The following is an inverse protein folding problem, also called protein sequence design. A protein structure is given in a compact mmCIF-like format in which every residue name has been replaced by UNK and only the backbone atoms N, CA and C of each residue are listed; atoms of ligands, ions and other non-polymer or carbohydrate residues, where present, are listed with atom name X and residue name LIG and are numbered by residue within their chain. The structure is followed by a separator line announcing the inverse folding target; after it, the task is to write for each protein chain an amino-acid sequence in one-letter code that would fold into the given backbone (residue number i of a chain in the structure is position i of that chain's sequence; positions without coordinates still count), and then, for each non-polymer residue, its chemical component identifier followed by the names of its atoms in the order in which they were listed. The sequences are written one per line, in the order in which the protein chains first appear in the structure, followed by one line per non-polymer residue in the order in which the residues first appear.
data_IF_063735545048
#
_entry.id   IF_063735545048
#
_cell.length_a   1.000
_cell.length_b   1.000
_cell.length_c   1.000
_cell.angle_alpha   90.00
_cell.angle_beta   90.00
_cell.angle_gamma   90.00
#
_symmetry.space_group_name_H-M   'P 1'
#
loop_
_entity.id
_entity.type
_entity.pdbx_description
1 polymer ?
#
# COMPACT_ATOMS: atom_id res chain seq x y z
N UNK A 1 -28.33 12.33 65.19
CA UNK A 1 -27.19 12.46 64.51
C UNK A 1 -26.60 11.95 63.31
N UNK A 2 -26.50 12.81 62.20
CA UNK A 2 -25.41 12.04 60.94
C UNK A 2 -24.09 11.03 61.30
N UNK A 3 -24.39 9.75 61.07
CA UNK A 3 -23.47 8.75 61.54
C UNK A 3 -22.19 9.11 60.89
N UNK A 4 -20.76 8.82 60.96
CA UNK A 4 -19.70 9.04 60.27
C UNK A 4 -19.81 8.14 59.11
N UNK A 5 -20.61 7.34 58.69
CA UNK A 5 -21.10 6.41 57.80
C UNK A 5 -21.90 7.20 56.57
N UNK A 6 -22.57 8.26 57.07
CA UNK A 6 -23.22 9.14 55.80
C UNK A 6 -22.62 10.14 55.73
N UNK A 7 -21.48 10.50 55.95
CA UNK A 7 -20.72 11.27 55.80
C UNK A 7 -19.05 11.34 54.80
N UNK A 8 -19.20 10.09 55.32
CA UNK A 8 -17.32 9.34 54.23
C UNK A 8 -17.27 9.51 52.98
N UNK A 9 -18.65 9.19 52.16
CA UNK A 9 -18.80 9.55 50.65
C UNK A 9 -18.36 10.87 50.31
N UNK A 10 -18.42 11.66 51.10
CA UNK A 10 -18.16 13.43 50.53
C UNK A 10 -16.75 13.90 50.70
N UNK A 11 -16.13 12.73 51.46
CA UNK A 11 -14.63 12.89 51.17
C UNK A 11 -13.48 11.81 50.29
N UNK A 12 -14.47 11.57 49.53
CA UNK A 12 -13.48 10.50 48.37
C UNK A 12 -13.50 11.13 47.23
N UNK A 13 -11.92 11.40 47.14
CA UNK A 13 -11.39 11.52 46.23
C UNK A 13 -11.16 10.51 44.79
N UNK A 14 -11.77 11.52 43.84
CA UNK A 14 -11.25 10.75 42.74
C UNK A 14 -9.97 10.81 42.09
N UNK A 15 -9.20 9.74 41.88
CA UNK A 15 -7.79 9.86 41.29
C UNK A 15 -8.48 9.86 40.07
N UNK A 16 -7.67 10.44 38.96
CA UNK A 16 -7.28 10.50 37.95
C UNK A 16 -6.15 9.65 36.85
N UNK A 17 -6.57 9.44 35.86
CA UNK A 17 -5.03 8.69 35.69
C UNK A 17 -3.63 9.19 35.63
N UNK A 18 -2.60 8.86 35.73
CA UNK A 18 -0.82 9.19 35.59
C UNK A 18 -0.61 9.03 33.96
N UNK A 19 -1.16 8.17 33.09
CA UNK A 19 -0.89 7.93 31.85
C UNK A 19 -1.92 8.05 30.84
N UNK A 20 -1.93 8.63 29.28
CA UNK A 20 -2.72 8.07 28.47
C UNK A 20 -2.53 6.80 27.87
N UNK A 21 -3.46 6.21 27.66
CA UNK A 21 -3.50 4.63 26.94
C UNK A 21 -4.45 5.44 25.38
N UNK A 22 -3.47 4.88 24.38
CA UNK A 22 -3.72 5.14 23.14
C UNK A 22 -4.26 3.66 22.43
N UNK A 23 -5.38 3.87 22.25
CA UNK A 23 -6.36 3.21 21.38
C UNK A 23 -5.29 2.48 20.14
N UNK A 24 -5.42 0.87 20.07
CA UNK A 24 -4.75 0.33 19.21
C UNK A 24 -4.63 0.34 17.82
N UNK A 25 -3.64 0.78 17.06
CA UNK A 25 -3.59 1.82 15.89
C UNK A 25 -2.33 1.45 15.13
N UNK A 26 -2.62 1.21 14.14
CA UNK A 26 -1.47 1.00 13.16
C UNK A 26 -0.31 2.05 13.18
N UNK A 27 1.00 1.49 13.60
CA UNK A 27 2.04 2.40 14.32
C UNK A 27 3.00 2.31 12.98
N UNK A 28 3.28 1.17 12.36
CA UNK A 28 4.28 1.47 10.92
C UNK A 28 3.57 1.06 10.04
N UNK A 29 4.34 1.65 8.61
CA UNK A 29 3.93 1.82 7.34
C UNK A 29 4.16 -0.08 7.00
N UNK A 30 2.70 -0.51 5.97
CA UNK A 30 2.90 -1.72 5.70
C UNK A 30 3.42 -2.07 4.76
N UNK A 31 3.38 -0.73 3.61
CA UNK A 31 3.04 -0.91 2.20
C UNK A 31 5.10 -0.36 1.70
N UNK A 32 5.24 0.91 2.74
CA UNK A 32 6.54 1.80 2.41
C UNK A 32 7.45 0.86 1.99
N UNK A 33 7.77 -0.33 2.42
CA UNK A 33 8.90 -1.29 1.84
C UNK A 33 8.79 -2.12 0.69
N UNK A 34 7.84 -2.21 -0.05
CA UNK A 34 7.10 -2.66 -1.35
C UNK A 34 7.12 -1.70 -2.26
N UNK A 35 8.10 -0.35 -2.05
CA UNK A 35 8.37 0.54 -3.39
C UNK A 35 9.73 0.62 -3.40
N UNK A 36 10.15 1.32 -4.69
CA UNK A 36 11.21 2.00 -4.55
C UNK A 36 10.92 3.37 -4.29
N UNK A 37 11.94 3.52 -3.21
CA UNK A 37 12.01 4.92 -2.80
C UNK A 37 13.08 5.53 -3.60
N UNK A 38 13.37 7.04 -3.87
CA UNK A 38 14.35 7.30 -4.92
C UNK A 38 14.80 8.73 -4.14
N UNK A 39 14.02 8.91 -2.67
CA UNK A 39 14.83 9.67 -1.72
C UNK A 39 14.15 10.86 -1.94
N UNK A 40 14.88 11.98 -2.10
CA UNK A 40 14.52 13.48 -1.99
C UNK A 40 13.89 14.38 -3.48
N UNK A 41 13.04 14.60 -3.35
CA UNK A 41 12.78 15.10 -4.40
C UNK A 41 12.65 16.71 -4.47
N UNK A 42 13.47 17.13 -5.65
CA UNK A 42 13.31 19.32 -5.16
C UNK A 42 12.46 19.23 -6.46
N UNK A 43 11.89 20.70 -6.20
CA UNK A 43 10.41 20.97 -7.41
C UNK A 43 9.29 20.64 -7.01
N UNK A 44 8.18 21.07 -7.97
CA UNK A 44 6.84 20.34 -8.00
C UNK A 44 6.75 19.44 -8.25
N UNK A 45 7.46 18.65 -8.69
CA UNK A 45 7.64 17.05 -9.32
C UNK A 45 8.63 15.91 -9.67
N UNK A 46 8.63 15.28 -10.41
CA UNK A 46 9.87 14.51 -10.53
C UNK A 46 9.45 13.46 -11.55
N UNK A 47 10.47 13.08 -12.92
CA UNK A 47 9.88 12.57 -13.65
C UNK A 47 11.13 11.07 -13.65
N UNK A 48 10.48 9.85 -14.38
CA UNK A 48 10.76 8.62 -14.39
C UNK A 48 10.64 8.14 -15.66
N UNK A 49 12.07 8.38 -16.81
CA UNK A 49 12.32 7.76 -18.16
C UNK A 49 12.18 6.26 -18.62
N UNK A 50 10.77 5.94 -19.01
CA UNK A 50 10.48 4.40 -19.63
C UNK A 50 11.31 4.49 -20.87
N UNK A 51 12.46 3.10 -21.47
CA UNK A 51 12.68 2.75 -22.27
C UNK A 51 12.05 1.75 -22.75
N UNK A 52 10.93 1.77 -24.00
CA UNK A 52 10.12 0.24 -24.80
C UNK A 52 11.35 -0.73 -24.98
N UNK A 53 10.45 -1.69 -25.54
CA UNK A 53 11.31 -3.14 -25.99
C UNK A 53 11.80 -2.87 -27.24
N UNK A 54 13.11 -3.05 -27.53
CA UNK A 54 14.11 -2.74 -28.65
C UNK A 54 13.64 -3.40 -29.80
N UNK A 55 12.75 -3.97 -29.71
CA UNK A 55 11.83 -5.32 -30.93
C UNK A 55 12.71 -6.46 -31.06
N UNK A 56 12.58 -7.66 -31.64
CA UNK A 56 12.90 -8.69 -31.69
C UNK A 56 13.49 -8.99 -33.12
N UNK A 57 15.08 -8.09 -33.25
CA UNK A 57 15.64 -8.40 -34.66
C UNK A 57 16.37 -9.39 -34.62
N UNK A 58 16.58 -10.31 -33.53
CA UNK A 58 17.45 -11.95 -33.75
C UNK A 58 17.52 -12.86 -34.90
N UNK A 59 16.00 -12.43 -35.72
CA UNK A 59 16.19 -12.88 -36.80
C UNK A 59 17.08 -13.22 -37.80
N UNK A 60 17.58 -14.31 -37.93
CA UNK A 60 18.93 -14.89 -39.24
C UNK A 60 18.69 -13.50 -40.31
N UNK A 61 20.01 -13.21 -40.57
CA UNK A 61 20.52 -12.04 -41.09
C UNK A 61 20.76 -13.02 -42.33
N UNK A 62 20.05 -12.29 -43.58
CA UNK A 62 20.81 -12.32 -45.02
C UNK A 62 22.61 -12.44 -45.19
N UNK A 63 23.19 -13.31 -45.47
CA UNK A 63 24.63 -13.09 -45.67
C UNK A 63 24.99 -12.02 -46.74
N UNK A 64 25.56 -10.95 -46.22
CA UNK A 64 25.31 -9.77 -47.15
C UNK A 64 24.22 -8.58 -47.74
N UNK A 65 23.11 -9.23 -46.40
CA UNK A 65 22.12 -7.87 -46.38
C UNK A 65 22.34 -6.83 -45.61
N UNK A 66 21.91 -6.19 -45.82
CA UNK A 66 21.29 -4.60 -45.18
C UNK A 66 21.39 -4.60 -43.89
N UNK A 67 22.23 -3.85 -43.11
CA UNK A 67 21.66 -3.85 -41.32
C UNK A 67 20.10 -3.93 -41.48
N UNK A 68 19.45 -4.48 -40.85
CA UNK A 68 18.15 -3.45 -40.07
C UNK A 68 18.61 -2.98 -38.73
N UNK A 69 17.81 -2.05 -39.09
CA UNK A 69 17.73 -1.17 -37.86
C UNK A 69 16.27 -1.05 -36.94
N UNK A 70 16.53 -1.55 -35.41
CA UNK A 70 15.07 -1.18 -34.95
C UNK A 70 15.65 -0.01 -34.10
N UNK A 71 14.00 0.88 -33.87
CA UNK A 71 13.84 1.85 -33.02
C UNK A 71 14.02 1.81 -31.61
N UNK A 72 14.14 2.24 -30.62
CA UNK A 72 13.91 1.85 -29.54
C UNK A 72 12.87 3.38 -28.92
N UNK A 73 11.27 2.88 -28.40
CA UNK A 73 10.74 3.82 -28.29
C UNK A 73 10.74 4.42 -26.76
N UNK A 74 11.02 5.91 -26.57
CA UNK A 74 10.88 6.63 -25.28
C UNK A 74 9.84 7.24 -24.83
N UNK A 75 9.77 7.46 -23.50
CA UNK A 75 8.39 7.91 -22.65
C UNK A 75 8.71 8.54 -21.28
N UNK A 76 8.62 9.19 -20.79
CA UNK A 76 8.70 9.94 -19.50
C UNK A 76 7.44 9.81 -18.79
N UNK A 77 7.04 9.26 -17.51
CA UNK A 77 6.24 9.10 -16.60
C UNK A 77 6.39 10.46 -15.43
N UNK A 78 5.71 11.63 -15.56
CA UNK A 78 5.35 12.37 -14.35
C UNK A 78 4.85 11.96 -13.41
N UNK A 79 5.56 12.25 -11.92
CA UNK A 79 4.67 12.82 -10.71
C UNK A 79 4.74 14.24 -10.09
N UNK A 80 3.68 13.93 -9.36
CA UNK A 80 3.54 15.42 -9.06
C UNK A 80 3.57 15.51 -7.07
N UNK A 81 4.39 16.74 -6.49
CA UNK A 81 4.18 16.84 -5.08
C UNK A 81 2.54 16.89 -4.18
N UNK A 82 2.90 16.13 -3.82
CA UNK A 82 1.02 16.85 -2.89
C UNK A 82 1.57 17.06 -1.64
N UNK A 83 1.21 18.21 -1.20
CA UNK A 83 0.94 18.41 0.62
C UNK A 83 0.04 17.87 1.46
N UNK A 84 0.52 17.70 2.43
CA UNK A 84 -0.43 17.21 3.64
C UNK A 84 -0.09 17.67 5.11
N UNK A 85 -0.44 18.49 5.45
CA UNK A 85 -0.59 19.26 6.41
C UNK A 85 -1.52 18.48 7.62
N UNK A 86 -0.93 18.66 8.80
CA UNK A 86 -1.41 18.48 10.04
C UNK A 86 -0.67 18.84 11.23
N UNK A 87 -1.13 19.78 11.81
CA UNK A 87 -1.06 20.41 13.43
C UNK A 87 -2.06 20.70 14.03
N UNK A 88 -1.53 19.98 15.50
CA UNK A 88 -1.73 19.89 16.49
C UNK A 88 -0.60 20.53 17.82
N UNK A 89 -1.74 21.36 18.57
CA UNK A 89 -0.71 22.33 19.70
C UNK A 89 -1.64 22.29 20.76
N UNK A 90 -1.00 22.13 22.27
CA UNK A 90 -1.26 22.41 23.28
C UNK A 90 -1.19 23.68 23.76
N UNK A 91 -1.86 24.13 24.28
CA UNK A 91 -1.57 25.48 25.11
C UNK A 91 -0.73 25.40 26.55
N UNK A 92 0.02 25.90 26.57
CA UNK A 92 1.04 26.18 27.47
C UNK A 92 0.39 26.40 29.21
N UNK A 93 -0.59 27.05 29.00
CA UNK A 93 -1.35 26.93 30.00
C UNK A 93 -1.75 26.40 30.92
N UNK A 94 -2.58 25.36 29.99
CA UNK A 94 -3.48 23.93 30.46
C UNK A 94 -2.42 23.06 30.78
N UNK A 95 -0.87 22.87 29.81
CA UNK A 95 -0.29 21.93 30.49
C UNK A 95 -0.13 21.66 31.89
N UNK A 96 0.06 23.01 32.57
CA UNK A 96 0.28 22.46 34.21
C UNK A 96 -0.83 22.42 35.02
N UNK A 97 -1.90 22.71 34.22
CA UNK A 97 -3.17 22.40 35.34
C UNK A 97 -3.64 20.04 34.66
N UNK A 98 -3.03 19.85 33.43
CA UNK A 98 -2.85 18.46 33.41
C UNK A 98 -2.32 17.47 34.70
N UNK A 99 -2.39 16.69 35.01
CA UNK A 99 -1.63 15.41 35.48
C UNK A 99 -0.74 14.42 34.98
N UNK A 100 -0.92 14.50 33.81
CA UNK A 100 -0.80 13.71 32.51
C UNK A 100 -0.02 14.68 31.18
N UNK A 101 1.60 14.66 31.14
CA UNK A 101 1.49 15.40 29.60
C UNK A 101 0.79 14.39 28.34
N UNK A 102 0.33 15.14 27.81
CA UNK A 102 -0.13 14.62 26.19
C UNK A 102 0.78 14.42 25.06
N UNK A 103 1.80 15.74 25.25
CA UNK A 103 2.56 15.48 23.77
C UNK A 103 2.96 14.53 23.43
N UNK A 104 3.59 13.72 24.21
CA UNK A 104 4.93 12.62 23.94
C UNK A 104 4.08 11.54 23.33
N UNK A 105 2.43 11.37 23.47
CA UNK A 105 1.51 10.12 22.92
C UNK A 105 0.96 11.17 21.82
N UNK A 106 0.16 12.32 21.69
CA UNK A 106 0.07 13.21 21.10
C UNK A 106 1.41 13.13 19.35
N UNK A 107 2.66 13.04 20.01
CA UNK A 107 3.81 13.05 18.52
C UNK A 107 3.32 11.61 18.03
N UNK A 108 3.72 10.58 19.20
CA UNK A 108 3.72 9.02 18.52
C UNK A 108 1.89 8.84 17.58
N UNK A 109 0.99 9.44 18.06
CA UNK A 109 -0.08 9.11 17.39
C UNK A 109 0.04 10.23 15.86
N UNK A 110 0.64 11.24 16.02
CA UNK A 110 0.71 11.53 14.61
C UNK A 110 1.99 11.13 13.71
N UNK A 111 3.19 10.31 14.26
CA UNK A 111 3.58 9.78 13.78
C UNK A 111 3.12 8.27 12.82
N UNK A 112 2.45 8.02 13.48
CA UNK A 112 1.23 6.57 13.15
C UNK A 112 0.17 7.33 12.13
N UNK A 113 -0.25 8.03 12.11
CA UNK A 113 -0.83 8.97 11.49
C UNK A 113 -0.29 8.97 9.92
N UNK A 114 0.74 9.32 9.91
CA UNK A 114 1.91 9.70 8.96
C UNK A 114 1.99 8.33 8.10
N UNK A 115 2.07 7.35 8.80
CA UNK A 115 2.56 5.98 8.13
C UNK A 115 0.97 5.66 7.58
N UNK A 116 0.21 5.69 8.49
CA UNK A 116 -0.93 5.25 7.44
C UNK A 116 -1.55 6.23 6.15
N UNK A 117 -1.00 7.27 6.29
CA UNK A 117 -1.54 8.01 5.05
C UNK A 117 -0.35 8.06 3.92
N UNK A 118 0.49 7.70 4.50
CA UNK A 118 1.50 7.15 3.21
C UNK A 118 1.05 5.82 2.88
N UNK A 119 0.67 4.28 3.59
CA UNK A 119 -0.33 3.00 2.86
C UNK A 119 -1.06 3.84 1.96
N UNK A 120 -1.97 5.03 2.06
CA UNK A 120 -3.24 4.94 2.26
C UNK A 120 -2.67 5.60 0.05
N UNK A 121 -1.71 6.62 0.40
CA UNK A 121 -1.10 6.45 -0.83
C UNK A 121 -0.52 6.19 -1.94
N UNK A 122 0.19 5.17 -1.54
CA UNK A 122 0.57 4.03 -1.95
C UNK A 122 -0.69 3.14 -2.96
N UNK A 123 -1.22 3.03 -2.12
CA UNK A 123 -2.60 2.14 -2.53
C UNK A 123 -3.27 2.66 -3.95
N UNK A 124 -3.79 4.16 -3.48
CA UNK A 124 -4.47 4.76 -4.22
C UNK A 124 -3.28 5.07 -5.47
N UNK A 125 -1.98 5.42 -5.50
CA UNK A 125 -1.54 5.34 -6.74
C UNK A 125 -1.33 3.97 -7.55
N UNK A 126 -1.18 2.80 -6.91
CA UNK A 126 -1.28 1.57 -7.17
C UNK A 126 -2.41 0.87 -8.56
N UNK A 127 -3.75 1.71 -7.87
CA UNK A 127 -5.02 1.75 -8.62
C UNK A 127 -5.32 2.61 -10.01
N UNK A 128 -4.18 4.22 -9.70
CA UNK A 128 -4.02 5.53 -10.14
C UNK A 128 -3.98 5.46 -11.89
N UNK A 129 -4.20 6.58 -12.38
CA UNK A 129 -3.78 6.45 -13.66
C UNK A 129 -2.15 7.34 -13.62
N UNK A 130 -1.67 6.88 -14.67
CA UNK A 130 -0.01 7.68 -14.78
C UNK A 130 0.38 8.62 -15.53
N UNK A 131 0.32 10.02 -15.45
CA UNK A 131 0.92 10.79 -16.19
C UNK A 131 2.01 10.53 -17.53
N UNK A 132 1.96 10.24 -18.80
CA UNK A 132 2.88 9.78 -19.92
C UNK A 132 2.97 10.94 -20.44
N UNK A 133 4.50 11.04 -21.07
CA UNK A 133 4.85 12.18 -21.95
C UNK A 133 5.63 11.55 -23.10
N UNK A 134 5.18 11.25 -24.13
CA UNK A 134 5.72 10.68 -25.68
C UNK A 134 6.42 11.58 -26.43
N UNK A 135 5.83 12.74 -26.47
CA UNK A 135 6.46 14.20 -27.42
C UNK A 135 6.94 15.00 -26.57
N UNK A 136 8.04 15.74 -27.45
CA UNK A 136 9.00 16.50 -27.08
C UNK A 136 7.91 17.70 -26.03
N UNK A 137 7.07 18.21 -26.27
CA UNK A 137 5.75 18.64 -25.68
C UNK A 137 5.36 18.66 -24.42
N UNK A 138 5.32 19.30 -23.51
CA UNK A 138 5.07 19.34 -22.60
C UNK A 138 3.35 19.15 -21.68
N UNK A 139 2.62 18.28 -23.05
CA UNK A 139 1.32 17.82 -22.83
C UNK A 139 2.04 15.52 -22.54
N UNK A 140 1.21 16.27 -21.09
CA UNK A 140 0.87 14.43 -20.27
C UNK A 140 -0.26 14.24 -20.83
N UNK A 141 -0.11 12.63 -21.36
CA UNK A 141 -1.48 11.83 -21.30
C UNK A 141 -1.84 11.06 -20.23
N UNK A 142 -3.12 10.70 -19.35
CA UNK A 142 -3.36 9.90 -18.80
C UNK A 142 -3.32 8.50 -18.88
N UNK A 143 -2.42 7.90 -18.17
CA UNK A 143 -3.12 6.53 -18.95
C UNK A 143 -3.02 5.79 -17.48
N UNK A 144 -3.82 5.02 -17.92
CA UNK A 144 -5.01 4.17 -17.04
C UNK A 144 -4.53 2.66 -17.32
N UNK A 145 -4.89 1.73 -15.92
CA UNK A 145 -4.66 0.81 -15.93
C UNK A 145 -5.40 -0.48 -17.12
N UNK A 146 -5.18 -1.14 -18.26
CA UNK A 146 -5.60 -1.39 -19.05
C UNK A 146 -6.06 -2.42 -18.35
N UNK A 147 -7.96 -2.57 -19.07
CA UNK A 147 -8.63 -3.52 -18.37
C UNK A 147 -8.31 -5.36 -18.48
N UNK A 148 -7.65 -5.70 -19.94
CA UNK A 148 -7.49 -6.49 -19.75
C UNK A 148 -6.12 -7.10 -18.28
N UNK A 149 -5.80 -5.84 -17.86
CA UNK A 149 -5.00 -6.45 -16.40
C UNK A 149 -5.52 -6.35 -15.23
N UNK A 150 -7.17 -5.86 -15.43
CA UNK A 150 -8.22 -6.25 -14.08
C UNK A 150 -8.58 -7.20 -14.29
N UNK A 151 -8.94 -8.29 -13.59
CA UNK A 151 -9.62 -9.21 -13.05
C UNK A 151 -10.00 -9.44 -12.17
N UNK A 152 -11.41 -10.15 -12.04
CA UNK A 152 -12.66 -10.48 -10.77
C UNK A 152 -13.69 -8.99 -11.30
N UNK A 153 -14.55 -9.53 -10.60
CA UNK A 153 -15.79 -8.60 -10.47
C UNK A 153 -16.11 -8.18 -9.23
N UNK A 154 -16.40 -6.99 -8.46
CA UNK A 154 -16.25 -6.33 -6.98
C UNK A 154 -17.75 -7.01 -6.62
N UNK A 155 -18.46 -7.60 -7.34
CA UNK A 155 -19.82 -8.31 -6.77
C UNK A 155 -19.94 -9.77 -6.84
N UNK A 156 -18.63 -10.36 -7.35
CA UNK A 156 -18.56 -11.75 -7.30
C UNK A 156 -17.63 -11.98 -5.89
N UNK A 157 -17.52 -13.21 -5.22
CA UNK A 157 -16.83 -14.00 -3.98
C UNK A 157 -15.30 -13.99 -4.77
N UNK A 158 -14.44 -13.85 -3.72
CA UNK A 158 -12.94 -14.05 -4.38
C UNK A 158 -12.95 -15.83 -4.35
N UNK A 159 -12.69 -16.25 -5.40
CA UNK A 159 -12.33 -17.76 -5.20
C UNK A 159 -11.05 -17.89 -5.52
N UNK A 160 -10.03 -19.49 -5.06
CA UNK A 160 -8.86 -19.56 -5.68
C UNK A 160 -8.50 -19.78 -6.56
N UNK A 161 -9.66 -19.90 -7.44
CA UNK A 161 -9.17 -19.78 -9.40
C UNK A 161 -9.17 -18.38 -9.66
N UNK A 162 -9.81 -17.42 -9.13
CA UNK A 162 -8.97 -16.08 -9.41
C UNK A 162 -7.77 -15.94 -9.05
N UNK A 163 -7.42 -15.99 -7.59
CA UNK A 163 -5.80 -15.82 -7.31
C UNK A 163 -4.75 -16.24 -8.14
N UNK A 164 -5.16 -17.80 -8.65
CA UNK A 164 -4.18 -18.10 -9.75
C UNK A 164 -4.22 -17.91 -11.31
N UNK A 165 -5.52 -17.42 -11.74
CA UNK A 165 -5.15 -16.72 -12.63
C UNK A 165 -4.50 -15.07 -12.08
N UNK A 166 -4.83 -14.20 -11.25
CA UNK A 166 -3.76 -12.82 -10.83
C UNK A 166 -2.13 -13.48 -11.10
N UNK A 167 -1.88 -14.53 -10.47
CA UNK A 167 -0.71 -15.00 -10.49
C UNK A 167 -0.03 -15.15 -11.56
N UNK A 168 -0.87 -15.94 -12.54
CA UNK A 168 -0.32 -16.37 -13.87
C UNK A 168 -0.35 -15.24 -15.10
N UNK A 169 -1.00 -13.97 -15.09
CA UNK A 169 -1.18 -12.90 -15.11
C UNK A 169 0.04 -11.91 -14.67
N UNK A 170 0.19 -12.11 -13.88
CA UNK A 170 1.74 -11.30 -13.08
C UNK A 170 3.01 -12.18 -14.23
N UNK A 171 2.61 -13.37 -13.27
CA UNK A 171 3.86 -13.92 -14.15
C UNK A 171 3.94 -14.04 -15.67
N UNK A 172 2.93 -14.29 -16.68
CA UNK A 172 3.20 -13.71 -18.29
C UNK A 172 3.71 -12.62 -18.55
N UNK A 173 3.90 -11.55 -17.88
CA UNK A 173 4.70 -10.74 -18.01
C UNK A 173 6.10 -10.43 -17.72
N UNK A 174 6.51 -11.49 -17.18
CA UNK A 174 8.52 -11.88 -17.03
C UNK A 174 8.61 -10.46 -16.27
N UNK A 175 7.73 -9.97 -15.23
CA UNK A 175 8.66 -9.23 -13.97
C UNK A 175 9.42 -9.96 -12.84
N UNK A 176 10.79 -9.97 -12.64
CA UNK A 176 11.67 -10.81 -12.00
C UNK A 176 11.37 -10.67 -10.38
N UNK A 177 10.18 -9.43 -9.73
CA UNK A 177 10.30 -8.69 -8.50
C UNK A 177 9.01 -9.94 -7.77
N UNK A 178 9.39 -9.23 -6.35
CA UNK A 178 8.63 -10.14 -5.10
C UNK A 178 6.93 -9.52 -5.80
N UNK A 179 5.81 -10.60 -5.83
CA UNK A 179 4.81 -10.12 -6.09
C UNK A 179 3.94 -10.28 -4.21
N UNK A 180 3.93 -9.02 -4.16
CA UNK A 180 2.96 -8.72 -2.94
C UNK A 180 1.75 -8.60 -3.10
N UNK A 181 0.54 -9.15 -2.27
CA UNK A 181 -0.86 -9.27 -2.39
C UNK A 181 -1.70 -8.69 -1.53
N UNK A 182 -2.55 -6.97 -1.30
CA UNK A 182 -3.36 -6.62 -0.18
C UNK A 182 -4.17 -7.11 0.02
N UNK A 183 -4.72 -7.68 1.13
CA UNK A 183 -5.89 -8.12 1.02
C UNK A 183 -6.65 -7.82 2.65
N UNK A 184 -8.36 -7.82 2.28
CA UNK A 184 -8.54 -7.67 3.57
C UNK A 184 -8.87 -8.68 4.29
N UNK A 185 -10.61 -8.49 5.64
CA UNK A 185 -10.43 -9.48 6.26
C UNK A 185 -11.43 -10.62 5.74
N UNK A 186 -12.61 -9.83 4.80
CA UNK A 186 -13.16 -10.35 4.12
C UNK A 186 -12.68 -11.89 2.77
N UNK A 187 -11.54 -10.77 2.20
CA UNK A 187 -10.65 -11.47 1.37
C UNK A 187 -10.09 -12.73 1.73
N UNK A 188 -9.38 -12.40 3.64
CA UNK A 188 -8.74 -13.61 4.19
C UNK A 188 -9.68 -15.31 4.78
N UNK A 189 -11.33 -14.15 5.06
CA UNK A 189 -11.97 -15.25 5.66
C UNK A 189 -12.32 -15.86 4.89
N UNK A 190 -12.67 -15.49 3.30
CA UNK A 190 -13.14 -16.47 2.11
C UNK A 190 -11.71 -17.67 1.81
N UNK A 191 -10.73 -17.43 1.69
CA UNK A 191 -9.59 -18.20 1.49
C UNK A 191 -9.57 -19.31 3.00
N UNK A 192 -9.50 -18.80 3.98
CA UNK A 192 -9.76 -19.80 5.21
C UNK A 192 -11.07 -20.77 5.59
N UNK A 193 -12.14 -20.10 4.31
CA UNK A 193 -13.31 -20.89 4.45
C UNK A 193 -13.24 -22.11 3.77
N UNK A 194 -12.44 -22.07 2.71
CA UNK A 194 -12.02 -23.08 1.47
C UNK A 194 -11.23 -23.96 2.29
N UNK A 195 -12.12 -25.48 2.14
CA UNK A 195 -11.69 -27.03 3.06
C UNK A 195 -10.77 -27.15 1.66
N UNK A 196 -10.91 -26.50 0.20
CA UNK A 196 -9.52 -27.25 -0.12
C UNK A 196 -7.82 -26.87 -0.37
N UNK A 197 -8.13 -25.86 0.55
CA UNK A 197 -6.61 -24.78 1.20
C UNK A 197 -6.55 -25.50 3.27
N UNK A 198 -7.70 -25.47 3.33
CA UNK A 198 -7.37 -25.67 4.63
C UNK A 198 -7.28 -27.05 5.27
N UNK A 199 -7.56 -28.05 4.58
CA UNK A 199 -7.97 -29.41 5.00
C UNK A 199 -5.91 -30.20 4.53
N UNK A 200 -5.65 -30.69 5.91
CA UNK A 200 -4.69 -31.71 5.58
C UNK A 200 -4.69 -32.80 4.92
N UNK A 201 -6.03 -33.56 4.74
CA UNK A 201 -6.20 -34.54 4.62
C UNK A 201 -6.57 -34.38 3.03
N UNK A 202 -7.23 -33.37 2.02
CA UNK A 202 -6.62 -32.73 0.76
C UNK A 202 -4.98 -32.68 0.50
N UNK A 203 -4.47 -31.93 1.16
CA UNK A 203 -2.97 -31.63 0.52
C UNK A 203 -2.34 -33.53 0.73
N UNK A 204 -2.59 -34.19 1.39
CA UNK A 204 -1.84 -35.70 1.80
C UNK A 204 -2.26 -36.31 0.55
N UNK A 205 -3.29 -36.16 0.28
CA UNK A 205 -4.00 -36.91 -0.91
C UNK A 205 -3.54 -36.67 -2.15
N UNK A 206 -3.53 -35.82 -2.67
CA UNK A 206 -2.78 -35.01 -3.91
C UNK A 206 -1.16 -35.30 -3.89
N UNK A 207 -0.38 -35.81 -2.76
CA UNK A 207 1.13 -35.79 -3.00
C UNK A 207 0.94 -37.88 -2.67
N UNK A 208 -0.16 -38.64 -2.67
CA UNK A 208 -0.38 -39.74 -2.73
C UNK A 208 -0.74 -40.19 -3.95
N UNK A 209 -1.04 -39.76 -4.80
CA UNK A 209 -1.35 -40.35 -6.52
C UNK A 209 -0.17 -40.66 -7.41
N UNK A 210 0.93 -40.12 -7.14
CA UNK A 210 1.73 -41.12 -7.77
C UNK A 210 2.26 -42.12 -7.31
N UNK A 211 1.81 -43.15 -7.90
CA UNK A 211 2.55 -44.05 -8.02
C UNK A 211 1.36 -45.02 -9.19
#
# INVERSE_FOLDING_TARGET
MATSYDTIDSVFVKQYADTYLALLEQKESKLLSTVNNIGSVKGTGWTVNELGSLGDGLGTVDRFGTTQYTDASFASRYAVMSDFSNFTRTAIQDLYKLKADPNDELLKRLHAKYNRKVDKVIYNALLGTAQRKETGADTFTAVALPATQVLGDVAAPLTKKLLIDIRTKMLSNDVEDEIYITYDSTMLNAILADTTLTSSDFLARTNASTW
#
